data_IF_644914547582
#
_entry.id   IF_644914547582
#
_cell.length_a   1.000
_cell.length_b   1.000
_cell.length_c   1.000
_cell.angle_alpha   90.00
_cell.angle_beta   90.00
_cell.angle_gamma   90.00
#
_symmetry.space_group_name_H-M   'P 1'
#
loop_
_entity.id
_entity.type
_entity.pdbx_description
1 polymer ?
#
# COMPACT_ATOMS: atom_id res chain seq x y z
N UNK A 1 0.77 -3.37 -23.79
CA UNK A 1 1.80 -2.90 -24.20
C UNK A 1 2.88 -4.20 -23.69
N UNK A 2 3.33 -5.04 -23.63
CA UNK A 2 4.33 -5.91 -23.04
C UNK A 2 5.13 -5.04 -22.10
N UNK A 3 5.36 -5.67 -20.46
CA UNK A 3 6.55 -4.64 -20.28
C UNK A 3 7.67 -5.77 -20.67
N UNK A 4 8.63 -3.90 -20.49
CA UNK A 4 9.93 -4.24 -21.24
C UNK A 4 10.94 -4.96 -19.84
N UNK A 5 11.03 -6.48 -20.67
CA UNK A 5 11.37 -7.58 -19.42
C UNK A 5 13.29 -7.94 -19.47
N UNK A 6 13.79 -6.72 -18.24
CA UNK A 6 14.64 -6.45 -17.98
C UNK A 6 15.34 -7.91 -17.71
N UNK A 7 16.59 -8.49 -17.18
CA UNK A 7 17.20 -9.25 -16.93
C UNK A 7 16.80 -9.65 -15.34
N UNK A 8 16.55 -8.61 -14.44
CA UNK A 8 16.01 -8.55 -13.16
C UNK A 8 14.75 -9.14 -13.26
N UNK A 9 14.25 -9.07 -14.17
CA UNK A 9 12.95 -9.26 -14.12
C UNK A 9 12.69 -10.63 -14.24
N UNK A 10 13.30 -10.89 -15.22
CA UNK A 10 13.35 -12.57 -15.32
C UNK A 10 13.48 -13.21 -14.64
N UNK A 11 15.03 -12.91 -13.97
CA UNK A 11 15.47 -13.55 -13.02
C UNK A 11 14.61 -13.85 -11.75
N UNK A 12 13.96 -12.52 -11.12
CA UNK A 12 12.63 -12.72 -9.93
C UNK A 12 11.85 -13.56 -10.48
N UNK A 13 11.35 -13.67 -12.23
CA UNK A 13 10.39 -14.43 -12.37
C UNK A 13 10.53 -16.04 -12.45
N UNK A 14 12.06 -16.06 -13.06
CA UNK A 14 12.61 -17.63 -12.49
C UNK A 14 12.48 -18.04 -11.04
N UNK A 15 13.09 -17.09 -10.37
CA UNK A 15 12.99 -17.97 -8.72
C UNK A 15 11.80 -17.92 -8.21
N UNK A 16 10.57 -17.42 -8.41
CA UNK A 16 9.53 -17.44 -7.93
C UNK A 16 8.31 -18.86 -8.80
N UNK A 17 9.05 -19.17 -10.24
CA UNK A 17 8.56 -20.29 -10.61
C UNK A 17 9.20 -21.87 -10.35
N UNK A 18 10.73 -21.31 -10.66
CA UNK A 18 11.66 -22.80 -10.34
C UNK A 18 11.94 -23.00 -9.04
N UNK A 19 12.00 -22.36 -7.58
CA UNK A 19 11.70 -21.86 -6.77
C UNK A 19 10.78 -21.76 -5.45
N UNK A 20 11.02 -22.07 -4.03
CA UNK A 20 9.89 -21.78 -3.21
C UNK A 20 11.25 -20.84 -2.12
N UNK A 21 11.78 -19.98 -2.70
CA UNK A 21 12.79 -19.55 -1.60
C UNK A 21 12.03 -17.87 -1.86
N UNK A 22 11.99 -17.42 -0.51
CA UNK A 22 11.71 -15.67 -0.23
C UNK A 22 11.98 -14.60 -1.55
N UNK A 23 11.92 -13.67 -1.69
CA UNK A 23 12.06 -13.15 -2.69
C UNK A 23 12.08 -11.15 -2.16
N UNK A 24 12.82 -10.74 -2.04
CA UNK A 24 12.76 -9.24 -2.27
C UNK A 24 13.19 -8.69 -3.35
N UNK A 25 11.76 -7.96 -3.82
CA UNK A 25 12.34 -7.40 -5.43
C UNK A 25 12.59 -5.89 -4.81
N UNK A 26 13.29 -5.08 -5.22
CA UNK A 26 13.51 -3.63 -4.88
C UNK A 26 13.96 -2.85 -6.10
N UNK A 27 13.92 -1.55 -5.77
CA UNK A 27 14.74 -0.66 -6.62
C UNK A 27 13.95 0.83 -6.76
N UNK A 28 14.53 1.80 -7.15
CA UNK A 28 14.42 3.03 -7.36
C UNK A 28 13.59 3.44 -7.83
N UNK A 29 12.46 4.57 -7.57
CA UNK A 29 11.03 5.01 -8.03
C UNK A 29 10.66 4.96 -9.33
N UNK A 30 9.98 4.30 -9.61
CA UNK A 30 9.86 4.41 -11.15
C UNK A 30 10.72 3.17 -12.27
N UNK A 31 11.21 2.25 -11.15
CA UNK A 31 11.98 1.41 -12.15
C UNK A 31 10.90 -0.04 -12.58
N UNK A 32 9.74 0.07 -11.97
CA UNK A 32 8.52 -0.83 -12.90
C UNK A 32 8.06 -2.40 -11.72
N UNK A 33 8.21 -1.77 -10.74
CA UNK A 33 7.88 -3.20 -9.75
C UNK A 33 6.43 -3.41 -9.67
N UNK A 34 5.50 -2.01 -9.46
CA UNK A 34 4.64 -2.43 -9.86
C UNK A 34 3.84 -2.55 -11.42
N UNK A 35 4.67 -2.30 -12.11
CA UNK A 35 4.65 -3.15 -13.62
C UNK A 35 5.05 -4.90 -13.44
N UNK A 36 6.01 -4.79 -12.64
CA UNK A 36 6.48 -6.65 -12.21
C UNK A 36 5.37 -7.27 -11.81
N UNK A 37 4.56 -6.58 -10.44
CA UNK A 37 3.49 -6.79 -10.00
C UNK A 37 2.00 -7.52 -10.68
N UNK A 38 2.11 -6.51 -11.56
CA UNK A 38 0.88 -6.39 -12.67
C UNK A 38 0.82 -7.85 -13.27
N UNK A 39 2.09 -7.82 -14.00
CA UNK A 39 2.46 -9.26 -15.25
C UNK A 39 2.03 -9.98 -14.30
N UNK A 40 2.65 -10.70 -13.14
CA UNK A 40 2.19 -11.38 -12.33
C UNK A 40 0.68 -11.81 -11.92
N UNK A 41 0.13 -10.91 -12.46
CA UNK A 41 -1.31 -10.90 -12.09
C UNK A 41 -2.13 -11.56 -13.15
N UNK A 42 -1.24 -11.08 -14.41
CA UNK A 42 -2.10 -11.28 -15.45
C UNK A 42 -1.09 -12.67 -15.78
N UNK A 43 -0.58 -13.43 -15.72
CA UNK A 43 0.43 -14.61 -15.78
C UNK A 43 0.65 -15.14 -14.62
N UNK A 44 -0.41 -15.88 -14.00
CA UNK A 44 -0.40 -16.52 -12.61
C UNK A 44 0.22 -17.51 -12.79
N UNK A 45 1.32 -17.89 -12.04
CA UNK A 45 2.06 -19.11 -12.21
C UNK A 45 1.81 -20.02 -10.77
N UNK A 46 1.76 -19.49 -9.57
CA UNK A 46 1.31 -19.86 -8.59
C UNK A 46 -0.09 -19.66 -8.03
N UNK A 47 -0.61 -20.16 -7.32
CA UNK A 47 -2.00 -19.87 -6.33
C UNK A 47 -1.57 -18.92 -5.20
N UNK A 48 -1.70 -17.52 -5.96
CA UNK A 48 -1.10 -16.20 -5.00
C UNK A 48 -1.93 -15.05 -4.65
N UNK A 49 -1.29 -14.81 -3.88
CA UNK A 49 -2.34 -13.55 -2.72
C UNK A 49 -1.58 -12.55 -2.93
N UNK A 50 -1.96 -11.09 -2.64
CA UNK A 50 -1.40 -9.99 -2.57
C UNK A 50 -2.11 -9.44 -1.45
N UNK A 51 -0.78 -8.96 -0.65
CA UNK A 51 -1.35 -8.17 0.31
C UNK A 51 -0.48 -6.87 0.49
N UNK A 52 -0.78 -5.40 1.22
CA UNK A 52 0.04 -4.60 1.41
C UNK A 52 -0.64 -3.84 3.53
N UNK A 53 0.74 -3.27 3.46
CA UNK A 53 0.42 -2.91 4.62
C UNK A 53 -0.60 -2.06 4.98
N UNK A 54 -1.07 -0.81 4.10
CA UNK A 54 -2.12 0.16 3.77
C UNK A 54 -3.07 -0.50 2.99
N UNK A 55 -4.75 0.18 2.82
CA UNK A 55 -5.68 -0.17 2.44
C UNK A 55 -5.15 0.87 0.69
N UNK A 56 -4.80 1.97 0.80
CA UNK A 56 -4.54 2.54 -0.42
C UNK A 56 -3.28 1.60 -1.37
N UNK A 57 -2.13 1.24 -0.73
CA UNK A 57 -1.55 0.35 -1.34
C UNK A 57 -2.27 -1.19 -1.51
N UNK A 58 -2.93 -1.47 -1.00
CA UNK A 58 -3.46 -2.86 -1.24
C UNK A 58 -4.69 -2.64 -2.60
N UNK A 59 -5.37 -1.81 -2.47
CA UNK A 59 -6.16 -1.38 -3.90
C UNK A 59 -5.05 -1.13 -5.31
N UNK A 60 -4.23 -0.65 -5.01
CA UNK A 60 -3.18 0.24 -5.83
C UNK A 60 -2.42 -1.27 -6.08
N UNK A 61 -2.13 -2.36 -5.86
CA UNK A 61 -1.43 -3.54 -5.80
C UNK A 61 -3.00 -4.72 -6.40
N UNK A 62 -4.18 -4.00 -6.10
CA UNK A 62 -5.16 -5.04 -6.46
C UNK A 62 -5.58 -6.11 -5.63
N UNK A 63 -4.98 -5.97 -4.45
CA UNK A 63 -5.53 -7.09 -2.80
C UNK A 63 -5.92 -6.52 -2.28
N UNK A 64 -6.04 -6.90 -0.57
CA UNK A 64 -6.48 -6.42 0.06
C UNK A 64 -4.85 -5.97 1.41
N UNK A 65 -5.47 -5.50 2.25
CA UNK A 65 -4.28 -5.65 3.37
C UNK A 65 -3.85 -6.54 4.32
N UNK A 66 -3.05 -6.78 5.12
CA UNK A 66 -2.05 -7.64 5.99
C UNK A 66 -2.95 -8.30 6.77
N UNK A 67 -3.66 -6.93 7.60
CA UNK A 67 -4.29 -6.96 8.64
C UNK A 67 -5.38 -7.60 8.29
N UNK A 68 -6.28 -7.39 7.03
CA UNK A 68 -7.59 -7.60 6.62
C UNK A 68 -7.64 -9.44 6.26
N UNK A 69 -6.53 -9.72 5.44
CA UNK A 69 -5.86 -11.26 4.97
C UNK A 69 -5.56 -12.17 6.11
N UNK A 70 -4.97 -11.74 7.17
CA UNK A 70 -4.72 -12.33 8.04
C UNK A 70 -5.12 -12.28 9.64
N UNK A 71 -6.39 -11.76 9.91
CA UNK A 71 -7.10 -10.76 10.63
C UNK A 71 -6.18 -10.88 12.36
N UNK A 72 -5.26 -9.77 11.66
CA UNK A 72 -4.36 -9.61 12.65
C UNK A 72 -4.60 -8.28 13.68
N UNK A 73 -4.77 -8.65 14.51
CA UNK A 73 -4.91 -7.64 15.77
C UNK A 73 -4.24 -6.23 15.83
N UNK A 74 -4.57 -5.25 15.89
CA UNK A 74 -3.87 -3.91 16.06
C UNK A 74 -2.70 -3.90 17.00
N UNK A 75 -1.56 -3.51 17.52
CA UNK A 75 -0.89 -3.61 18.11
C UNK A 75 0.59 -4.61 17.96
N UNK A 76 1.89 -4.33 18.83
CA UNK A 76 2.95 -5.14 18.85
C UNK A 76 2.99 -6.57 18.63
N UNK A 77 3.38 -7.42 17.89
CA UNK A 77 3.26 -8.60 18.40
C UNK A 77 4.62 -9.29 19.17
N UNK A 78 4.68 -9.97 20.31
CA UNK A 78 5.55 -10.48 20.53
C UNK A 78 5.84 -12.17 20.95
N UNK A 79 6.90 -12.41 19.85
CA UNK A 79 6.60 -14.07 19.81
C UNK A 79 6.95 -14.59 21.08
N UNK A 80 7.37 -14.40 22.20
CA UNK A 80 7.53 -14.59 23.60
C UNK A 80 6.88 -14.40 24.93
N UNK A 81 6.53 -15.24 25.63
CA UNK A 81 5.35 -14.75 26.27
C UNK A 81 5.98 -14.03 27.58
N UNK A 82 5.43 -12.69 27.24
CA UNK A 82 5.96 -11.28 27.64
C UNK A 82 5.71 -10.87 28.76
N UNK A 83 4.15 -11.31 28.89
CA UNK A 83 3.30 -11.09 30.47
C UNK A 83 2.98 -9.60 30.30
N UNK A 84 3.30 -8.74 28.70
CA UNK A 84 3.23 -7.46 28.57
C UNK A 84 1.71 -7.12 28.53
N UNK A 85 1.76 -5.72 29.26
CA UNK A 85 0.58 -4.95 29.06
C UNK A 85 0.23 -4.23 27.81
N UNK A 86 1.59 -4.08 27.07
CA UNK A 86 1.43 -3.74 25.79
C UNK A 86 1.57 -4.56 24.27
N UNK A 87 0.45 -5.42 23.28
CA UNK A 87 0.61 -6.25 22.34
C UNK A 87 0.04 -7.34 22.76
N UNK A 88 0.11 -8.47 21.57
CA UNK A 88 -0.19 -9.65 21.79
C UNK A 88 0.71 -10.72 21.31
N UNK A 89 0.80 -12.11 22.29
CA UNK A 89 1.83 -13.35 21.57
C UNK A 89 1.31 -14.06 20.82
N UNK A 90 2.06 -15.05 20.82
CA UNK A 90 2.08 -16.34 20.14
C UNK A 90 0.45 -16.52 20.26
N UNK A 91 0.76 -17.06 21.94
CA UNK A 91 -0.73 -17.90 22.58
C UNK A 91 -1.83 -16.50 22.42
N UNK A 92 -1.46 -15.56 22.29
CA UNK A 92 -2.64 -14.56 22.05
C UNK A 92 -3.26 -14.05 21.14
N UNK A 93 -2.37 -14.43 19.85
CA UNK A 93 -2.58 -14.28 18.75
C UNK A 93 -3.72 -15.86 18.30
N UNK A 94 -3.24 -17.09 18.16
CA UNK A 94 -3.51 -18.19 17.98
C UNK A 94 -4.87 -18.33 18.67
N UNK A 95 -5.20 -17.64 20.12
CA UNK A 95 -6.60 -18.04 20.21
C UNK A 95 -7.51 -17.28 19.90
N UNK A 96 -7.13 -16.04 19.34
CA UNK A 96 -8.83 -15.20 18.75
C UNK A 96 -8.49 -15.04 17.49
N UNK A 97 -7.48 -15.96 16.69
CA UNK A 97 -7.90 -16.42 15.40
C UNK A 97 -9.19 -17.35 15.41
N UNK A 98 -10.38 -17.13 14.50
CA UNK A 98 -11.25 -17.70 14.46
C UNK A 98 -11.47 -17.95 12.52
N UNK A 99 -10.94 -18.47 12.00
CA UNK A 99 -10.93 -19.04 10.73
C UNK A 99 -12.36 -20.16 10.70
N UNK A 100 -13.05 -19.47 9.21
CA UNK A 100 -13.96 -20.57 8.72
C UNK A 100 -12.95 -21.86 7.70
N UNK A 101 -13.95 -22.58 7.10
CA UNK A 101 -13.32 -23.68 6.46
C UNK A 101 -12.71 -22.75 5.47
N UNK A 102 -13.52 -21.60 4.40
CA UNK A 102 -13.22 -21.31 3.60
C UNK A 102 -11.52 -20.06 3.58
N UNK A 103 -11.65 -20.18 4.82
CA UNK A 103 -10.57 -19.34 5.35
C UNK A 103 -8.65 -19.80 5.79
N UNK A 104 -9.63 -21.23 6.39
CA UNK A 104 -8.69 -22.58 6.43
C UNK A 104 -7.93 -22.78 4.62
N UNK A 105 -8.62 -22.92 3.95
CA UNK A 105 -8.96 -24.11 2.70
C UNK A 105 -7.96 -22.69 1.76
N UNK A 106 -8.16 -21.35 1.67
CA UNK A 106 -7.54 -20.45 1.17
C UNK A 106 -5.80 -20.58 1.65
N UNK A 107 -5.86 -20.46 2.70
CA UNK A 107 -4.35 -20.28 3.78
C UNK A 107 -3.78 -22.07 3.04
N UNK A 108 -4.59 -22.65 3.07
CA UNK A 108 -3.67 -24.35 2.87
C UNK A 108 -3.75 -24.26 1.19
N UNK A 109 -3.94 -23.41 0.24
CA UNK A 109 -4.02 -23.35 -1.04
C UNK A 109 -3.01 -22.56 -1.63
N UNK A 110 -2.53 -21.51 -0.46
CA UNK A 110 -1.83 -20.17 -0.67
C UNK A 110 -0.38 -20.86 -1.38
N UNK A 111 0.21 -20.68 -2.17
CA UNK A 111 1.83 -20.90 -2.37
C UNK A 111 2.42 -19.95 -2.86
N UNK A 112 1.55 -18.52 -3.33
CA UNK A 112 2.80 -17.41 -3.21
C UNK A 112 1.96 -16.25 -2.40
N UNK A 113 3.00 -15.44 -1.17
CA UNK A 113 2.04 -14.42 -0.92
C UNK A 113 3.02 -13.12 -1.16
N UNK A 114 2.64 -12.56 -2.10
CA UNK A 114 3.30 -11.24 -2.37
C UNK A 114 2.50 -10.57 -1.78
N UNK A 115 3.72 -9.45 -0.75
CA UNK A 115 3.36 -8.22 0.07
C UNK A 115 4.12 -7.17 -0.37
N UNK A 116 3.42 -5.72 -1.03
CA UNK A 116 3.56 -4.83 -1.77
C UNK A 116 3.67 -4.08 -0.95
N UNK A 117 4.54 -2.38 -0.89
CA UNK A 117 5.41 -1.68 0.35
C UNK A 117 5.66 -1.91 1.13
N UNK A 118 6.69 -3.11 1.12
CA UNK A 118 7.19 -3.85 2.28
C UNK A 118 8.12 -3.33 2.76
N UNK A 119 8.60 -2.22 3.09
CA UNK A 119 9.39 -1.12 3.69
C UNK A 119 8.33 -0.49 4.49
N UNK A 120 7.11 -0.26 4.55
CA UNK A 120 6.08 -0.16 6.02
C UNK A 120 5.84 -1.28 6.35
N UNK A 121 6.31 -2.74 6.29
CA UNK A 121 5.90 -4.03 7.26
C UNK A 121 6.80 -3.41 8.17
N UNK A 122 6.11 -3.13 9.60
CA UNK A 122 6.89 -3.82 10.89
C UNK A 122 7.75 -5.23 10.93
N UNK A 123 8.06 -5.13 11.56
CA UNK A 123 9.10 -6.99 11.95
C UNK A 123 8.09 -8.04 12.19
N UNK A 124 7.62 -7.52 13.48
CA UNK A 124 6.87 -7.89 14.10
C UNK A 124 5.24 -8.22 13.54
N UNK A 125 4.97 -7.64 12.35
CA UNK A 125 3.82 -8.38 11.15
C UNK A 125 4.19 -9.60 10.60
N UNK A 126 5.78 -9.26 10.32
CA UNK A 126 6.09 -10.57 9.20
C UNK A 126 5.77 -11.76 10.26
N UNK A 127 6.59 -11.56 11.30
CA UNK A 127 6.32 -13.03 12.31
C UNK A 127 5.44 -13.33 12.66
N UNK A 128 3.80 -12.51 13.43
CA UNK A 128 2.94 -12.87 13.30
C UNK A 128 1.98 -13.26 11.95
N UNK A 129 2.46 -13.33 10.75
CA UNK A 129 1.86 -13.91 9.93
C UNK A 129 2.88 -15.20 9.39
N UNK A 130 4.09 -15.63 9.62
CA UNK A 130 4.54 -16.55 9.76
C UNK A 130 3.96 -17.71 10.99
N UNK A 131 3.63 -16.90 11.85
CA UNK A 131 3.17 -17.70 13.19
C UNK A 131 1.80 -18.65 13.14
N UNK A 132 0.96 -17.24 11.86
CA UNK A 132 -0.38 -17.84 11.73
C UNK A 132 -0.14 -18.94 10.71
N UNK A 133 0.62 -18.75 9.47
CA UNK A 133 0.78 -19.97 7.88
C UNK A 133 1.48 -20.95 8.80
N UNK A 134 2.25 -21.43 9.89
CA UNK A 134 2.74 -22.34 10.11
C UNK A 134 1.77 -23.45 11.33
N UNK A 135 0.57 -22.20 11.69
CA UNK A 135 -0.34 -22.78 12.84
C UNK A 135 -1.51 -23.86 11.88
N UNK A 136 -1.85 -22.83 11.17
CA UNK A 136 -2.77 -23.29 9.92
C UNK A 136 -2.55 -24.30 8.82
N UNK A 137 -1.66 -24.06 8.16
CA UNK A 137 -0.56 -25.29 7.72
C UNK A 137 -0.25 -26.15 8.52
N UNK A 138 -0.05 -26.19 9.11
CA UNK A 138 0.65 -27.48 10.37
C UNK A 138 2.00 -27.70 10.34
N UNK A 139 2.63 -26.84 9.71
CA UNK A 139 3.89 -27.12 8.80
C UNK A 139 5.02 -25.45 9.77
N UNK A 140 5.92 -26.77 10.25
CA UNK A 140 7.02 -25.57 11.41
C UNK A 140 7.99 -25.07 10.52
N UNK A 141 8.06 -25.64 9.27
CA UNK A 141 9.26 -24.44 8.16
C UNK A 141 8.41 -22.79 7.89
N UNK A 142 9.57 -22.22 7.77
CA UNK A 142 9.14 -20.64 7.35
C UNK A 142 7.71 -20.50 6.76
N UNK A 143 6.46 -19.44 7.38
CA UNK A 143 5.40 -19.07 6.79
C UNK A 143 4.88 -20.59 5.64
N UNK A 144 4.61 -21.78 6.62
CA UNK A 144 4.49 -22.90 6.71
C UNK A 144 4.34 -23.26 5.25
N UNK A 145 5.81 -22.79 4.70
CA UNK A 145 5.83 -23.38 3.50
C UNK A 145 5.29 -22.44 1.78
N UNK A 146 5.06 -21.68 2.22
CA UNK A 146 4.50 -20.03 1.46
C UNK A 146 5.52 -19.73 1.13
N UNK A 147 5.92 -19.59 -0.34
CA UNK A 147 6.64 -18.42 -0.66
C UNK A 147 6.23 -17.16 -0.62
N UNK A 148 7.40 -16.16 -0.13
CA UNK A 148 6.79 -15.21 -0.09
C UNK A 148 8.11 -13.79 -0.46
N UNK A 149 7.09 -12.92 -1.44
CA UNK A 149 7.59 -11.78 -2.30
C UNK A 149 7.68 -10.67 -1.89
N UNK A 150 8.46 -10.33 -0.80
CA UNK A 150 8.49 -8.57 -0.84
C UNK A 150 8.48 -7.84 -1.74
N UNK A 151 7.59 -6.62 -1.95
CA UNK A 151 8.26 -5.45 -2.88
C UNK A 151 8.05 -4.66 -2.22
N UNK A 152 9.44 -3.88 -2.74
CA UNK A 152 9.28 -2.32 -2.17
C UNK A 152 10.45 -1.37 -2.61
N UNK A 153 10.97 -0.27 -1.74
CA UNK A 153 11.92 0.73 -1.82
C UNK A 153 12.59 1.19 -0.07
N UNK A 154 13.07 0.29 0.38
CA UNK A 154 13.84 0.88 1.68
C UNK A 154 13.90 2.43 2.30
N UNK A 155 14.16 3.03 0.88
CA UNK A 155 14.71 4.12 1.22
C UNK A 155 12.97 5.19 1.03
N UNK A 156 11.80 4.63 0.93
CA UNK A 156 11.04 5.11 1.23
C UNK A 156 10.23 5.54 2.57
N UNK A 157 9.24 5.10 2.62
CA UNK A 157 8.71 4.93 4.06
C UNK A 157 8.83 3.80 4.93
N UNK A 158 9.60 3.93 5.76
CA UNK A 158 9.43 3.03 7.16
C UNK A 158 8.33 2.62 8.09
N UNK A 159 8.28 1.39 8.50
CA UNK A 159 7.15 1.16 9.34
C UNK A 159 6.68 2.44 10.26
N UNK A 160 5.50 2.61 10.58
CA UNK A 160 4.85 3.88 11.45
C UNK A 160 4.91 2.72 12.79
N UNK A 161 5.95 3.08 13.54
CA UNK A 161 5.93 2.60 15.33
C UNK A 161 5.71 3.01 16.28
N UNK A 162 4.26 3.47 17.22
CA UNK A 162 4.37 4.55 18.44
C UNK A 162 5.75 4.52 19.23
N UNK A 163 5.51 5.44 20.00
CA UNK A 163 6.72 5.24 20.91
C UNK A 163 7.11 4.73 21.96
N UNK A 164 5.94 4.45 22.49
CA UNK A 164 5.44 3.26 23.58
C UNK A 164 5.57 1.86 23.03
N UNK A 165 5.10 1.34 21.94
CA UNK A 165 5.55 0.56 21.36
C UNK A 165 6.73 -0.15 20.64
N UNK A 166 7.11 0.97 20.68
CA UNK A 166 8.91 0.89 20.33
C UNK A 166 9.83 0.66 21.52
N UNK A 167 9.67 0.60 22.57
CA UNK A 167 9.91 0.79 24.03
C UNK A 167 9.73 -0.78 24.00
N UNK A 168 8.68 -1.49 24.12
CA UNK A 168 7.78 -3.10 24.19
C UNK A 168 8.71 -3.85 23.19
N UNK A 169 9.01 -3.30 21.74
CA UNK A 169 9.36 -4.13 20.82
C UNK A 169 10.87 -4.22 21.07
N UNK A 170 11.80 -3.24 21.09
CA UNK A 170 13.28 -3.05 21.84
C UNK A 170 14.33 -4.25 21.86
N UNK A 171 13.58 -5.14 22.93
CA UNK A 171 14.22 -6.58 23.98
C UNK A 171 13.88 -7.33 22.27
N UNK A 172 13.41 -7.25 21.96
CA UNK A 172 13.16 -8.30 20.83
C UNK A 172 13.60 -8.57 19.41
N UNK A 173 13.40 -7.54 18.74
CA UNK A 173 13.75 -6.92 17.45
C UNK A 173 14.56 -6.12 17.30
N UNK A 174 15.64 -5.88 16.26
CA UNK A 174 16.84 -5.51 16.33
C UNK A 174 16.70 -3.52 15.72
N UNK A 175 15.49 -3.98 15.03
CA UNK A 175 15.15 -2.59 14.23
C UNK A 175 13.20 -3.13 13.92
N UNK A 176 12.44 -2.11 13.84
CA UNK A 176 11.13 -2.43 12.96
C UNK A 176 11.31 -2.76 11.68
N UNK A 177 12.32 -2.91 11.06
CA UNK A 177 12.01 -3.06 9.36
C UNK A 177 11.83 -4.26 9.39
N UNK A 178 11.05 -4.65 8.18
CA UNK A 178 10.17 -6.17 7.72
C UNK A 178 11.64 -7.31 8.00
N UNK A 179 12.77 -6.99 7.12
CA UNK A 179 14.18 -7.49 7.46
C UNK A 179 14.34 -8.31 9.13
N UNK A 180 14.07 -7.74 9.78
CA UNK A 180 14.77 -8.09 11.21
C UNK A 180 13.97 -8.66 11.65
N UNK A 181 12.94 -9.23 11.12
CA UNK A 181 11.65 -10.50 11.69
C UNK A 181 12.54 -11.36 12.33
N UNK A 182 12.19 -12.61 13.46
CA UNK A 182 12.95 -13.69 13.36
C UNK A 182 12.47 -14.51 12.18
N UNK A 183 11.53 -14.84 11.58
CA UNK A 183 12.18 -15.83 10.46
C UNK A 183 12.63 -15.37 9.45
N UNK A 184 12.84 -14.16 8.73
CA UNK A 184 14.01 -13.65 7.87
C UNK A 184 15.36 -13.51 8.02
N UNK A 185 15.64 -13.50 9.50
CA UNK A 185 17.25 -13.36 10.04
C UNK A 185 17.47 -14.79 9.39
N UNK A 186 16.88 -15.65 10.23
CA UNK A 186 17.45 -17.15 9.76
C UNK A 186 16.91 -17.76 7.76
N UNK A 187 16.27 -16.86 7.15
CA UNK A 187 15.63 -17.30 6.06
C UNK A 187 15.40 -15.78 5.14
N UNK A 188 16.75 -15.79 4.64
CA UNK A 188 16.95 -14.35 4.21
C UNK A 188 16.12 -14.13 2.38
N UNK A 189 15.31 -13.56 2.64
CA UNK A 189 15.54 -13.64 0.73
C UNK A 189 16.11 -13.16 -0.11
N UNK A 190 16.13 -13.64 -1.16
CA UNK A 190 16.98 -13.52 -2.51
C UNK A 190 16.62 -11.67 -2.81
N UNK A 191 17.60 -10.77 -2.86
CA UNK A 191 17.08 -9.60 -3.55
C UNK A 191 17.55 -9.60 -4.77
N UNK A 192 16.79 -8.73 -5.84
CA UNK A 192 16.67 -9.10 -7.05
C UNK A 192 16.10 -6.79 -6.70
N UNK A 193 17.11 -6.31 -7.64
CA UNK A 193 17.00 -4.83 -7.59
C UNK A 193 16.74 -4.42 -9.51
N UNK A 194 15.89 -3.82 -9.46
CA UNK A 194 15.20 -3.23 -10.69
C UNK A 194 16.03 -2.02 -10.89
N UNK A 195 17.00 -1.80 -11.62
CA UNK A 195 17.83 -0.94 -11.98
C UNK A 195 17.12 0.65 -13.00
N UNK A 196 16.28 -0.10 -13.98
CA UNK A 196 16.27 0.81 -15.03
C UNK A 196 15.40 1.48 -14.40
N UNK A 197 15.08 3.14 -14.54
CA UNK A 197 14.23 3.74 -14.40
C UNK A 197 13.42 4.37 -15.65
N UNK A 198 12.04 4.26 -15.41
CA UNK A 198 11.10 4.21 -16.39
C UNK A 198 10.29 5.74 -16.64
N UNK A 199 10.09 6.12 -15.43
CA UNK A 199 8.56 7.05 -14.93
C UNK A 199 9.43 8.40 -15.35
N UNK A 200 10.57 8.89 -15.05
CA UNK A 200 11.13 9.99 -15.33
C UNK A 200 12.18 10.33 -16.57
N UNK A 201 12.37 11.08 -17.17
CA UNK A 201 13.14 11.21 -18.36
C UNK A 201 13.95 12.26 -18.58
N UNK A 202 13.98 12.82 -17.17
CA UNK A 202 14.52 13.96 -17.51
C UNK A 202 15.99 13.66 -16.50
N UNK A 203 17.41 13.20 -16.79
CA UNK A 203 18.38 12.76 -15.83
C UNK A 203 18.82 13.58 -14.93
N UNK A 204 18.30 15.10 -14.99
CA UNK A 204 18.67 16.09 -13.85
C UNK A 204 17.97 15.94 -12.24
N UNK A 205 16.85 15.35 -12.82
CA UNK A 205 15.91 15.64 -12.36
C UNK A 205 16.19 13.77 -11.29
N UNK A 206 16.51 12.93 -12.25
CA UNK A 206 16.56 11.47 -11.41
C UNK A 206 17.77 11.31 -10.85
N UNK A 207 18.90 12.61 -11.17
CA UNK A 207 20.25 12.76 -10.55
C UNK A 207 19.84 13.04 -8.81
N UNK A 208 18.62 14.25 -9.24
CA UNK A 208 18.42 15.27 -7.71
C UNK A 208 17.51 14.06 -6.72
N UNK A 209 16.60 13.07 -7.37
CA UNK A 209 15.79 12.09 -6.72
C UNK A 209 16.56 11.31 -6.31
N UNK A 210 18.02 10.00 -6.66
CA UNK A 210 19.01 9.92 -6.36
C UNK A 210 19.62 10.09 -5.04
N UNK A 211 20.34 11.81 -5.49
CA UNK A 211 20.81 11.75 -3.94
C UNK A 211 20.29 12.68 -2.77
N UNK A 212 19.04 12.58 -3.53
CA UNK A 212 17.96 12.84 -2.31
C UNK A 212 17.49 11.14 -1.50
N UNK A 213 17.24 9.97 -2.33
CA UNK A 213 17.15 8.64 -1.91
C UNK A 213 18.51 8.17 -0.92
N UNK A 214 19.88 8.63 -1.31
CA UNK A 214 20.98 8.05 -0.56
C UNK A 214 21.37 9.25 -0.08
N UNK A 215 21.08 10.41 0.37
CA UNK A 215 21.55 11.26 1.39
C UNK A 215 22.97 11.73 0.80
N UNK A 216 22.97 11.91 -0.06
CA UNK A 216 23.96 12.90 -1.28
C UNK A 216 23.59 13.80 -2.07
N UNK A 217 22.65 15.04 -1.45
CA UNK A 217 22.52 16.33 -2.26
C UNK A 217 23.66 16.90 -2.27
N UNK A 218 23.98 17.38 -3.50
CA UNK A 218 24.80 18.23 -3.65
C UNK A 218 24.45 19.46 -3.52
N UNK A 219 25.23 21.04 -3.38
CA UNK A 219 24.70 22.04 -3.66
C UNK A 219 24.30 22.57 -4.81
N UNK A 220 24.88 22.04 -6.20
CA UNK A 220 23.85 21.88 -7.41
C UNK A 220 22.82 21.29 -7.50
N UNK A 221 21.94 20.55 -6.91
CA UNK A 221 20.86 19.89 -6.41
C UNK A 221 20.49 20.57 -5.67
N UNK A 222 20.39 21.30 -4.60
CA UNK A 222 20.17 22.17 -3.61
C UNK A 222 19.56 23.73 -4.41
N UNK A 223 20.62 24.16 -5.03
CA UNK A 223 20.02 25.11 -5.99
C UNK A 223 19.13 24.89 -7.41
N UNK A 224 18.94 23.94 -7.71
CA UNK A 224 17.74 23.57 -8.43
C UNK A 224 16.30 23.40 -8.22
N UNK A 225 16.47 22.55 -7.10
CA UNK A 225 15.46 22.92 -5.97
C UNK A 225 14.96 23.99 -5.58
N UNK A 226 15.82 24.83 -4.92
CA UNK A 226 15.22 26.22 -4.70
C UNK A 226 14.51 27.30 -5.40
N UNK A 227 15.52 27.30 -6.89
CA UNK A 227 15.32 27.53 -7.46
C UNK A 227 13.33 27.35 -8.27
N UNK A 228 12.99 26.61 -7.55
CA UNK A 228 11.71 26.07 -7.58
C UNK A 228 10.67 27.04 -6.84
N UNK A 229 10.88 27.07 -5.55
CA UNK A 229 10.38 28.02 -4.98
C UNK A 229 9.64 29.22 -5.24
N UNK A 230 8.57 28.81 -4.97
CA UNK A 230 7.50 30.20 -5.75
C UNK A 230 6.76 30.64 -4.53
N UNK A 231 7.07 31.07 -3.43
CA UNK A 231 6.13 31.87 -2.31
C UNK A 231 5.19 32.79 -2.59
N UNK A 232 4.95 32.93 -3.65
CA UNK A 232 3.33 33.87 -4.04
C UNK A 232 2.87 32.93 -5.44
N UNK A 233 3.32 31.85 -5.18
CA UNK A 233 2.15 30.80 -6.03
C UNK A 233 1.05 30.25 -5.64
N UNK A 234 -0.30 30.81 -6.25
CA UNK A 234 -1.53 30.71 -6.33
C UNK A 234 -1.55 30.09 -7.20
N UNK A 235 -2.38 28.40 -7.18
CA UNK A 235 -2.75 27.46 -7.96
C UNK A 235 -4.01 28.24 -8.27
N UNK A 236 -4.26 28.44 -9.56
CA UNK A 236 -5.92 28.67 -10.27
C UNK A 236 -6.72 27.56 -9.71
N UNK A 237 -7.97 27.56 -10.01
CA UNK A 237 -8.63 26.22 -9.79
C UNK A 237 -8.94 26.12 -11.23
N UNK A 238 -8.53 24.63 -11.17
CA UNK A 238 -8.74 23.66 -12.37
C UNK A 238 -7.07 23.45 -12.89
N UNK A 239 -6.13 24.07 -12.31
CA UNK A 239 -4.55 23.73 -12.65
C UNK A 239 -4.34 22.45 -12.17
N UNK A 240 -4.98 21.61 -11.43
CA UNK A 240 -4.93 19.98 -10.98
C UNK A 240 -3.34 20.06 -10.01
N UNK A 241 -2.97 21.04 -9.52
CA UNK A 241 -1.66 20.80 -8.58
C UNK A 241 -2.51 20.12 -7.26
N UNK A 242 -1.26 19.26 -6.84
CA UNK A 242 -1.85 19.00 -5.50
C UNK A 242 -0.88 19.24 -4.35
N UNK A 243 -1.24 19.64 -3.62
CA UNK A 243 -0.19 20.04 -1.99
C UNK A 243 -0.36 18.44 -1.21
N UNK A 244 1.04 18.33 -1.32
CA UNK A 244 1.63 16.98 -0.67
C UNK A 244 1.95 18.14 0.98
N UNK A 245 1.84 17.46 1.67
CA UNK A 245 1.60 17.60 3.55
C UNK A 245 2.12 16.69 4.40
N UNK A 246 2.72 16.37 5.26
CA UNK A 246 3.06 15.56 6.26
C UNK A 246 2.30 15.36 7.27
N UNK A 247 0.94 15.99 7.58
CA UNK A 247 0.41 15.93 8.47
C UNK A 247 -1.33 15.82 8.18
N UNK A 248 -2.31 14.57 8.00
CA UNK A 248 -3.71 14.36 7.47
C UNK A 248 -4.41 15.41 8.07
N UNK A 249 -4.39 16.28 8.90
CA UNK A 249 -4.86 17.37 9.71
C UNK A 249 -4.67 18.82 8.83
N UNK A 250 -3.55 18.93 8.42
CA UNK A 250 -3.38 19.89 7.25
C UNK A 250 -3.51 19.71 5.75
N UNK A 251 -4.25 18.08 5.47
CA UNK A 251 -4.60 18.19 4.20
C UNK A 251 -5.91 18.28 3.87
N UNK A 252 -6.59 18.08 5.43
CA UNK A 252 -8.16 18.10 5.25
C UNK A 252 -8.52 19.32 5.37
N UNK A 253 -7.69 20.27 6.63
CA UNK A 253 -8.03 21.47 6.51
C UNK A 253 -7.92 22.36 5.18
N UNK A 254 -7.42 22.55 4.01
CA UNK A 254 -6.46 22.87 3.02
C UNK A 254 -7.72 22.45 1.97
N UNK A 255 -7.75 21.29 1.88
CA UNK A 255 -9.72 20.27 1.17
C UNK A 255 -10.87 21.28 1.98
N UNK A 256 -11.10 21.14 3.00
CA UNK A 256 -12.42 22.18 3.46
C UNK A 256 -12.27 23.49 3.48
N UNK A 257 -11.21 24.48 3.26
CA UNK A 257 -10.71 25.48 2.98
C UNK A 257 -11.07 25.73 1.06
N UNK A 258 -10.65 25.08 0.49
CA UNK A 258 -10.82 25.08 -0.98
C UNK A 258 -12.34 24.95 -1.41
N UNK A 259 -13.13 23.38 -1.38
CA UNK A 259 -14.23 22.91 -0.71
C UNK A 259 -15.04 24.17 -0.72
N UNK A 260 -14.65 24.86 0.74
CA UNK A 260 -15.99 26.33 1.39
C UNK A 260 -15.46 27.25 0.51
N UNK A 261 -14.50 27.39 -0.53
CA UNK A 261 -14.21 28.37 -1.62
C UNK A 261 -15.50 28.62 -2.50
N UNK A 262 -15.92 27.19 -3.07
CA UNK A 262 -16.98 26.71 -4.25
C UNK A 262 -18.62 27.49 -3.87
N UNK A 263 -18.13 28.57 -4.65
CA UNK A 263 -19.91 28.91 -4.49
C UNK A 263 -20.87 28.11 -4.59
N UNK A 264 -20.83 26.70 -5.00
CA UNK A 264 -21.90 25.75 -5.83
C UNK A 264 -22.73 25.27 -4.15
N UNK A 265 -23.87 24.68 -4.35
CA UNK A 265 -24.40 23.83 -3.01
C UNK A 265 -23.44 22.31 -3.05
N UNK A 266 -23.61 22.32 -1.39
CA UNK A 266 -22.74 21.15 -1.27
C UNK A 266 -23.50 20.09 -1.31
N UNK A 267 -23.35 18.78 -1.72
CA UNK A 267 -24.33 17.50 -1.74
C UNK A 267 -23.36 16.53 -0.77
N UNK A 268 -24.47 15.87 0.18
CA UNK A 268 -23.42 14.79 1.04
C UNK A 268 -23.58 13.89 0.80
N UNK A 269 -22.57 12.33 0.59
CA UNK A 269 -22.85 11.24 0.10
C UNK A 269 -21.91 10.35 1.47
N UNK A 270 -23.30 9.52 2.47
CA UNK A 270 -23.13 8.74 2.76
C UNK A 270 -22.55 7.31 2.61
N UNK A 271 -21.84 6.82 3.50
CA UNK A 271 -21.66 4.85 2.75
C UNK A 271 -22.64 4.50 3.57
N UNK A 272 -22.50 3.42 2.48
CA UNK A 272 -23.51 2.39 3.15
C UNK A 272 -22.28 1.17 3.34
N UNK A 273 -22.22 1.06 5.31
CA UNK A 273 -21.30 -0.30 5.24
C UNK A 273 -21.88 -1.40 5.44
N UNK A 274 -21.85 -2.53 4.78
CA UNK A 274 -21.95 -3.89 5.11
C UNK A 274 -21.46 -5.07 6.21
N UNK A 275 -21.47 -5.30 6.65
CA UNK A 275 -20.92 -6.32 7.89
C UNK A 275 -19.82 -4.93 8.68
N UNK A 276 -19.32 -6.05 9.79
CA UNK A 276 -18.58 -5.48 11.01
C UNK A 276 -17.46 -4.79 10.41
N UNK A 277 -17.02 -3.52 10.02
CA UNK A 277 -15.97 -2.72 9.36
C UNK A 277 -15.22 -1.64 10.35
N UNK A 278 -13.87 -1.97 10.67
CA UNK A 278 -13.23 -1.01 11.56
C UNK A 278 -12.99 0.27 10.95
N UNK A 279 -13.68 1.55 11.76
CA UNK A 279 -13.45 2.75 10.59
C UNK A 279 -12.01 3.15 10.30
N UNK A 280 -11.09 3.08 10.95
CA UNK A 280 -9.69 3.37 10.72
C UNK A 280 -9.26 2.04 9.55
N UNK A 281 -9.91 1.70 8.80
CA UNK A 281 -9.36 0.75 7.44
C UNK A 281 -9.93 1.03 6.28
N UNK A 282 -11.16 2.05 6.59
CA UNK A 282 -11.83 2.59 5.63
C UNK A 282 -11.08 3.26 4.30
N UNK A 283 -11.62 3.06 3.43
CA UNK A 283 -10.50 3.54 2.57
C UNK A 283 -11.04 5.32 2.07
N UNK A 284 -11.57 5.42 2.58
CA UNK A 284 -12.65 6.79 2.30
C UNK A 284 -13.91 6.81 3.83
N UNK A 285 -13.80 8.44 3.74
CA UNK A 285 -14.69 9.10 4.53
C UNK A 285 -15.75 8.27 4.62
N UNK A 286 -16.60 7.93 5.70
CA UNK A 286 -18.05 7.44 6.20
C UNK A 286 -19.27 9.01 5.44
N UNK A 287 -18.56 10.11 5.46
CA UNK A 287 -19.85 11.02 5.11
C UNK A 287 -18.42 11.79 4.27
N UNK A 288 -19.13 11.98 2.67
CA UNK A 288 -18.28 12.37 1.84
C UNK A 288 -19.29 13.82 1.09
N UNK A 289 -18.56 15.18 1.19
CA UNK A 289 -19.20 15.92 1.12
C UNK A 289 -18.76 16.70 -0.30
N UNK A 290 -19.52 16.79 -1.05
CA UNK A 290 -18.53 17.71 -2.67
C UNK A 290 -19.93 18.38 -3.32
N UNK A 291 -19.06 19.27 -4.10
CA UNK A 291 -19.36 20.29 -4.67
C UNK A 291 -18.87 20.25 -6.48
N UNK A 292 -19.90 20.84 -7.11
CA UNK A 292 -19.62 20.74 -8.56
C UNK A 292 -18.12 22.37 -8.38
N UNK A 293 -17.00 21.78 -9.21
CA UNK A 293 -15.91 22.56 -9.39
C UNK A 293 -15.00 21.88 -8.61
N UNK A 294 -15.36 20.81 -7.51
CA UNK A 294 -14.52 20.45 -6.47
C UNK A 294 -13.50 19.44 -7.48
N UNK A 295 -11.73 19.60 -7.02
CA UNK A 295 -10.91 18.84 -7.38
C UNK A 295 -10.83 17.33 -6.45
N UNK A 296 -11.10 16.44 -7.26
CA UNK A 296 -11.22 15.10 -6.76
C UNK A 296 -10.20 14.00 -7.01
N UNK A 297 -9.64 13.38 -6.05
CA UNK A 297 -8.83 12.09 -6.65
C UNK A 297 -9.56 10.85 -6.44
N UNK A 298 -9.24 10.29 -7.49
CA UNK A 298 -9.84 8.34 -7.37
C UNK A 298 -9.30 7.67 -6.58
N UNK A 299 -9.94 7.07 -6.13
CA UNK A 299 -9.19 5.89 -5.36
C UNK A 299 -9.43 4.53 -5.53
N UNK A 300 -9.71 4.33 -6.55
CA UNK A 300 -10.26 3.35 -7.32
C UNK A 300 -9.77 3.17 -8.63
N UNK A 301 -9.51 1.76 -9.00
CA UNK A 301 -9.22 1.65 -10.37
C UNK A 301 -10.61 1.16 -11.00
N UNK A 302 -10.83 1.55 -12.32
CA UNK A 302 -11.88 0.92 -13.15
C UNK A 302 -11.40 -0.34 -13.93
N UNK A 303 -12.18 -1.23 -13.26
CA UNK A 303 -12.45 -2.72 -13.36
C UNK A 303 -12.60 -2.97 -15.06
N UNK A 304 -13.99 -2.08 -15.56
CA UNK A 304 -13.97 -2.29 -17.26
C UNK A 304 -13.78 -1.84 -18.45
N UNK A 305 -13.52 -0.69 -18.34
CA UNK A 305 -13.07 0.25 -19.22
C UNK A 305 -11.86 1.20 -19.04
N UNK A 306 -11.03 1.00 -18.24
CA UNK A 306 -9.36 1.41 -17.57
C UNK A 306 -9.67 3.16 -17.82
N UNK A 307 -10.70 3.85 -16.93
CA UNK A 307 -11.11 4.68 -17.70
C UNK A 307 -10.62 5.95 -16.32
N UNK A 308 -10.51 5.09 -15.32
CA UNK A 308 -9.53 6.18 -14.55
C UNK A 308 -9.08 4.94 -13.18
N UNK A 309 -7.49 5.58 -12.89
CA UNK A 309 -6.88 4.96 -11.80
C UNK A 309 -7.08 5.38 -10.72
N UNK A 310 -6.32 4.71 -9.87
CA UNK A 310 -5.86 5.24 -8.27
C UNK A 310 -4.93 6.47 -8.31
N UNK A 311 -5.07 7.72 -8.50
CA UNK A 311 -4.36 8.77 -8.11
C UNK A 311 -4.88 9.47 -9.19
N UNK A 312 -5.62 8.88 -9.87
CA UNK A 312 -6.29 9.94 -10.86
C UNK A 312 -6.62 11.09 -10.31
N UNK A 313 -6.47 12.04 -10.69
CA UNK A 313 -7.22 13.72 -10.54
C UNK A 313 -8.28 14.35 -11.63
N UNK A 314 -9.30 14.39 -11.13
CA UNK A 314 -10.33 15.36 -11.81
C UNK A 314 -11.02 16.24 -11.44
N UNK A 315 -11.57 16.87 -11.92
CA UNK A 315 -12.96 18.01 -11.58
C UNK A 315 -14.00 17.92 -11.62
N UNK A 316 -14.67 18.30 -10.72
CA UNK A 316 -16.35 18.10 -10.71
C UNK A 316 -17.36 18.72 -11.53
N UNK A 317 -17.69 18.50 -12.77
CA UNK A 317 -18.26 19.32 -13.61
C UNK A 317 -19.58 19.25 -13.57
N UNK A 318 -20.45 17.88 -12.76
CA UNK A 318 -21.71 17.87 -12.24
C UNK A 318 -22.11 16.85 -11.25
N UNK A 319 -23.09 17.40 -10.73
CA UNK A 319 -23.19 16.53 -9.42
C UNK A 319 -24.81 16.45 -8.93
N UNK A 320 -25.50 15.30 -8.74
CA UNK A 320 -27.10 15.02 -8.30
C UNK A 320 -26.65 14.12 -7.28
N UNK A 321 -28.25 13.63 -6.72
CA UNK A 321 -28.00 12.80 -5.67
C UNK A 321 -27.76 11.40 -6.04
N UNK A 322 -28.03 11.23 -7.77
CA UNK A 322 -27.82 9.95 -8.09
C UNK A 322 -26.86 9.89 -9.41
N UNK A 323 -25.73 10.75 -9.29
CA UNK A 323 -24.76 10.56 -10.45
C UNK A 323 -23.61 12.22 -10.10
N UNK A 324 -22.35 11.60 -10.27
CA UNK A 324 -21.22 12.62 -10.32
C UNK A 324 -20.49 12.74 -12.01
N UNK A 325 -20.08 13.70 -12.68
CA UNK A 325 -19.34 14.10 -13.95
C UNK A 325 -18.60 14.93 -13.66
N UNK A 326 -17.16 14.26 -14.23
CA UNK A 326 -16.01 14.92 -14.18
C UNK A 326 -15.60 15.25 -15.75
N UNK A 327 -14.67 16.27 -16.29
CA UNK A 327 -13.98 16.46 -17.78
C UNK A 327 -13.14 14.97 -17.93
N UNK A 328 -13.10 14.47 -16.87
CA UNK A 328 -11.91 13.24 -16.96
C UNK A 328 -12.94 12.06 -17.74
N UNK A 329 -14.19 12.17 -17.49
CA UNK A 329 -15.08 11.40 -17.79
C UNK A 329 -16.42 11.29 -18.42
N UNK A 330 -17.75 11.80 -19.38
CA UNK A 330 -19.04 11.29 -19.13
C UNK A 330 -19.12 10.26 -18.41
N UNK A 331 -19.96 10.36 -17.16
CA UNK A 331 -20.43 9.15 -16.22
C UNK A 331 -19.70 8.63 -15.65
N UNK A 332 -19.58 9.13 -13.74
CA UNK A 332 -19.26 8.12 -12.82
C UNK A 332 -20.37 8.62 -11.74
N UNK A 333 -21.33 7.76 -11.76
CA UNK A 333 -22.64 7.42 -10.57
C UNK A 333 -23.20 7.10 -10.75
N UNK A 334 -23.78 5.68 -10.68
CA UNK A 334 -25.26 5.95 -10.61
C UNK A 334 -25.36 5.31 -8.93
N UNK A 335 -25.87 6.00 -8.31
CA UNK A 335 -25.83 6.15 -6.53
C UNK A 335 -27.47 4.84 -6.55
N UNK A 336 -27.30 3.81 -7.38
CA UNK A 336 -28.36 2.78 -7.50
C UNK A 336 -27.36 1.39 -7.36
N UNK A 337 -27.77 0.48 -6.71
CA UNK A 337 -27.20 -0.36 -5.81
C UNK A 337 -25.53 -0.92 -6.20
N UNK A 338 -24.95 -0.45 -4.92
CA UNK A 338 -23.43 -0.74 -4.71
C UNK A 338 -24.14 -2.40 -4.04
N UNK A 339 -24.47 -3.37 -5.01
CA UNK A 339 -24.88 -4.53 -4.67
C UNK A 339 -23.46 -5.36 -4.69
N UNK A 340 -22.20 -5.27 -4.02
CA UNK A 340 -21.16 -6.17 -4.14
C UNK A 340 -20.93 -6.51 -3.70
N UNK A 341 -21.30 -7.92 -3.36
CA UNK A 341 -20.60 -8.68 -1.79
C UNK A 341 -19.10 -8.87 -2.20
N UNK A 342 -18.45 -8.38 -1.25
CA UNK A 342 -16.95 -8.60 -0.99
C UNK A 342 -16.83 -9.78 -0.25
#
# INVERSE_FOLDING_TARGET
>A
MEPIKTEAFDLALKFINETNVNIFLTGKAGTGKTTFLKYLKENPIKNMAIAAPTGVAAINAGGITLHSMFHLPFGPFIPVHSGATFGFDKKTLLSRLRYNSDKINFINALELLVIDEASMVAAYTVDAIDTILRSVRHKQIPFGGVQVLFIGDLYQLQPVVKDNERLALKPHYSSNFFFDSHVLRDNIPIMVELKTIFRQKDEKFIDILNGLRENMLTKEHLAILNSRLNRDFISRDGDGYITLTTHNVNANRLNELKLNRLKTPQLKFQAEIGGIFPEHILPAEKELILKRDAQVMFIKNDSEGKKFFNGKIGVITDISKDEILSPAMELIFLLGNMSGKI
#
